data_IF_961227628776
#
_entry.id   IF_961227628776
#
_cell.length_a   1.000
_cell.length_b   1.000
_cell.length_c   1.000
_cell.angle_alpha   90.00
_cell.angle_beta   90.00
_cell.angle_gamma   90.00
#
_symmetry.space_group_name_H-M   'P 1'
#
loop_
_entity.id
_entity.type
_entity.pdbx_description
1 polymer ?
#
# COMPACT_ATOMS: atom_id res chain seq x y z
N UNK A 1 5.56 -23.45 -17.61
CA UNK A 1 6.45 -22.23 -17.11
C UNK A 1 5.06 -21.54 -15.46
N UNK A 2 4.39 -23.02 -15.04
CA UNK A 2 3.35 -22.53 -14.15
C UNK A 2 3.82 -22.82 -12.62
N UNK A 3 4.54 -23.53 -12.01
CA UNK A 3 4.72 -23.90 -10.98
C UNK A 3 5.56 -22.98 -9.62
N UNK A 4 6.85 -22.60 -10.50
CA UNK A 4 7.63 -21.90 -9.69
C UNK A 4 7.19 -20.25 -9.74
N UNK A 5 6.04 -19.85 -10.44
CA UNK A 5 5.43 -18.41 -10.35
C UNK A 5 4.62 -18.13 -9.05
N UNK A 6 3.98 -19.44 -9.45
CA UNK A 6 2.71 -19.75 -8.15
C UNK A 6 3.44 -19.67 -6.82
N UNK A 7 4.38 -20.76 -6.79
CA UNK A 7 4.95 -20.55 -5.39
C UNK A 7 5.80 -19.44 -4.79
N UNK A 8 6.34 -18.73 -6.29
CA UNK A 8 7.24 -17.10 -5.52
C UNK A 8 5.86 -15.98 -5.17
N UNK A 9 4.55 -15.88 -5.81
CA UNK A 9 3.59 -15.34 -5.17
C UNK A 9 2.98 -15.94 -3.81
N UNK A 10 3.12 -17.25 -3.35
CA UNK A 10 2.89 -17.13 -2.16
C UNK A 10 4.09 -17.35 -1.14
N UNK A 11 4.59 -16.51 -1.46
CA UNK A 11 6.09 -16.22 -0.69
C UNK A 11 6.37 -14.52 -0.80
N UNK A 12 5.57 -14.07 -1.16
CA UNK A 12 5.05 -12.66 -1.14
C UNK A 12 5.36 -12.32 0.19
N UNK A 13 6.50 -11.79 0.99
CA UNK A 13 6.71 -11.03 2.26
C UNK A 13 6.35 -9.93 2.47
N UNK A 14 4.92 -9.49 1.91
CA UNK A 14 4.56 -8.26 2.08
C UNK A 14 4.95 -7.64 3.86
N UNK A 15 4.07 -6.00 3.49
CA UNK A 15 4.42 -5.29 4.59
C UNK A 15 3.62 -6.29 5.70
N UNK A 16 3.66 -6.06 7.57
CA UNK A 16 2.49 -6.45 8.15
C UNK A 16 2.24 -5.55 8.28
N UNK A 17 0.64 -5.84 8.47
CA UNK A 17 -0.78 -4.56 8.73
C UNK A 17 -0.36 -4.98 10.73
N UNK A 18 -0.73 -3.53 11.36
CA UNK A 18 -1.13 -3.37 12.40
C UNK A 18 -2.48 -3.47 12.76
N UNK A 19 -3.38 -3.50 13.66
CA UNK A 19 -4.57 -3.29 14.25
C UNK A 19 -4.85 -2.48 15.20
N UNK A 20 -2.85 -2.37 16.32
CA UNK A 20 -3.05 -1.01 17.13
C UNK A 20 -3.19 0.52 16.89
N UNK A 21 -3.63 1.02 18.25
CA UNK A 21 -3.74 2.37 17.89
C UNK A 21 -2.53 3.00 17.21
N UNK A 22 -2.97 4.02 15.91
CA UNK A 22 -2.03 4.39 15.07
C UNK A 22 -1.28 4.90 15.90
N UNK A 23 0.38 5.78 15.41
CA UNK A 23 1.14 6.56 15.73
C UNK A 23 0.98 8.00 15.91
N UNK A 24 0.13 8.36 15.16
CA UNK A 24 -0.40 9.78 15.17
C UNK A 24 -1.63 10.35 15.51
N UNK A 25 -1.19 11.27 16.50
CA UNK A 25 -2.65 11.53 17.24
C UNK A 25 -3.26 11.96 16.86
N UNK A 26 -4.69 11.15 16.90
CA UNK A 26 -5.89 11.95 16.37
C UNK A 26 -6.09 11.07 15.01
N UNK A 27 -4.98 9.92 14.35
CA UNK A 27 -5.56 9.04 13.58
C UNK A 27 -6.99 7.89 13.92
N UNK A 28 -7.72 8.07 13.17
CA UNK A 28 -8.42 6.54 13.28
C UNK A 28 -8.17 5.77 13.92
N UNK A 29 -8.63 4.97 14.64
CA UNK A 29 -8.36 3.40 14.75
C UNK A 29 -8.71 2.68 13.48
N UNK A 30 -7.73 2.66 12.33
CA UNK A 30 -7.69 1.92 11.11
C UNK A 30 -6.76 1.29 11.17
N UNK A 31 -6.57 0.28 10.47
CA UNK A 31 -5.55 -0.53 9.92
C UNK A 31 -4.63 0.11 9.37
N UNK A 32 -3.03 -0.13 9.63
CA UNK A 32 -2.00 0.52 8.84
C UNK A 32 -1.00 -0.22 8.78
N UNK A 33 0.13 -0.14 8.27
CA UNK A 33 1.73 -0.48 7.95
C UNK A 33 2.70 0.86 8.33
N UNK A 34 3.73 0.52 8.83
CA UNK A 34 4.83 1.01 9.18
C UNK A 34 6.41 0.61 8.46
N UNK A 35 7.21 1.38 8.01
CA UNK A 35 8.51 0.99 7.69
C UNK A 35 9.41 2.21 8.09
N UNK A 36 10.25 2.43 8.96
CA UNK A 36 10.57 3.60 9.56
C UNK A 36 9.83 4.57 9.67
N UNK A 37 10.15 5.68 8.99
CA UNK A 37 9.61 6.97 9.11
C UNK A 37 8.03 7.28 8.23
N UNK A 38 8.07 5.98 7.25
CA UNK A 38 6.35 6.00 5.99
C UNK A 38 5.57 4.84 7.29
N UNK A 39 4.48 5.93 7.16
CA UNK A 39 3.47 4.97 7.73
C UNK A 39 1.97 5.14 6.50
N UNK A 40 1.28 4.20 6.48
CA UNK A 40 0.04 3.86 5.10
C UNK A 40 -1.10 3.75 6.25
N UNK A 41 -1.65 4.20 6.19
CA UNK A 41 -3.32 4.15 6.80
C UNK A 41 -4.36 3.62 5.66
N UNK A 42 -4.84 2.53 5.97
CA UNK A 42 -5.55 1.44 4.58
C UNK A 42 -6.87 1.76 5.36
N UNK A 43 -7.32 2.96 4.85
CA UNK A 43 -8.99 2.85 4.63
C UNK A 43 -9.76 2.07 4.29
N UNK A 44 -9.20 0.89 3.55
CA UNK A 44 -9.88 -0.19 2.65
C UNK A 44 -10.01 -1.34 3.29
N UNK A 45 -9.32 -1.53 4.68
CA UNK A 45 -9.63 -2.54 5.10
C UNK A 45 -10.64 -2.23 6.51
N UNK A 46 -11.90 -3.14 6.47
CA UNK A 46 -12.78 -2.62 7.49
C UNK A 46 -13.93 -2.01 6.98
N UNK A 47 -13.83 -1.73 5.37
CA UNK A 47 -14.87 -0.89 5.07
C UNK A 47 -16.10 -2.10 4.80
N UNK A 48 -17.41 -1.77 4.08
CA UNK A 48 -18.24 -3.15 3.80
C UNK A 48 -18.11 -3.70 2.60
N UNK A 49 -16.52 -3.93 1.54
CA UNK A 49 -16.33 -3.90 1.43
C UNK A 49 -15.55 -5.65 1.34
N UNK A 50 -14.93 -6.14 0.38
CA UNK A 50 -14.28 -7.44 0.40
C UNK A 50 -13.24 -7.40 1.38
N UNK A 51 -13.09 -6.84 2.51
CA UNK A 51 -11.49 -6.70 2.73
C UNK A 51 -12.22 -6.62 4.81
N UNK A 52 -13.63 -7.59 4.59
CA UNK A 52 -13.77 -7.86 5.84
C UNK A 52 -13.12 -8.32 6.89
N UNK A 53 -12.22 -9.52 6.47
CA UNK A 53 -11.17 -10.27 6.84
C UNK A 53 -10.02 -9.47 7.12
N UNK A 54 -9.46 -9.62 8.25
CA UNK A 54 -8.40 -8.90 8.98
C UNK A 54 -6.47 -9.42 8.27
N UNK A 55 -6.18 -9.10 7.39
CA UNK A 55 -4.64 -9.84 7.04
C UNK A 55 -3.72 -9.33 7.50
N UNK A 56 -3.44 -10.21 8.37
CA UNK A 56 -1.81 -10.00 9.43
C UNK A 56 -0.96 -9.12 7.58
N UNK A 57 -1.08 -9.07 6.69
CA UNK A 57 0.26 -8.69 5.43
C UNK A 57 -0.52 -8.14 4.84
N UNK A 58 -0.20 -7.22 4.00
CA UNK A 58 -0.70 -5.89 3.18
C UNK A 58 -1.21 -6.68 1.81
N UNK A 59 -2.38 -6.40 1.33
CA UNK A 59 -3.22 -7.28 0.03
C UNK A 59 -3.85 -5.94 -0.31
N UNK A 60 -3.91 -5.89 -1.69
CA UNK A 60 -4.04 -4.64 -2.16
C UNK A 60 -5.31 -5.04 -3.69
N UNK A 61 -5.80 -4.62 -3.75
CA UNK A 61 -6.36 -5.03 -5.49
C UNK A 61 -6.17 -4.25 -6.40
N UNK A 62 -6.02 -5.01 -7.60
CA UNK A 62 -5.67 -4.15 -9.06
C UNK A 62 -6.42 -3.15 -9.28
N UNK A 63 -5.81 -2.04 -10.12
CA UNK A 63 -7.07 -1.31 -10.63
C UNK A 63 -7.65 -0.07 -9.84
N UNK A 64 -6.90 0.20 -8.50
CA UNK A 64 -7.56 1.05 -7.18
C UNK A 64 -8.58 1.00 -6.55
N UNK A 65 -9.28 -0.24 -6.65
CA UNK A 65 -9.97 -0.10 -6.21
C UNK A 65 -10.98 -2.07 -6.24
N UNK A 66 -11.67 -2.68 -6.10
CA UNK A 66 -12.11 -4.22 -5.99
C UNK A 66 -13.65 -3.39 -6.70
N UNK A 67 -14.42 -4.27 -7.41
CA UNK A 67 -15.36 -4.07 -8.46
C UNK A 67 -16.49 -3.20 -7.14
N UNK A 68 -17.58 -2.70 -8.02
CA UNK A 68 -18.54 -2.00 -7.14
C UNK A 68 -18.59 -0.50 -6.32
N UNK A 69 -17.11 0.05 -7.50
CA UNK A 69 -17.02 1.78 -7.02
C UNK A 69 -16.11 2.00 -5.52
N UNK A 70 -15.56 0.76 -4.97
CA UNK A 70 -14.75 1.13 -3.56
C UNK A 70 -13.22 1.41 -3.94
N UNK A 71 -12.62 2.49 -3.07
CA UNK A 71 -11.60 3.00 -3.44
C UNK A 71 -10.14 1.89 -2.62
N UNK A 72 -9.14 1.86 -2.98
CA UNK A 72 -8.07 1.64 -2.39
C UNK A 72 -7.23 2.34 -1.64
N UNK A 73 -7.97 3.45 -0.96
CA UNK A 73 -7.42 4.54 0.19
C UNK A 73 -6.52 4.14 0.76
N UNK A 74 -5.25 4.80 0.26
CA UNK A 74 -4.38 5.07 1.52
C UNK A 74 -3.90 6.27 1.62
N UNK A 75 -3.95 6.76 2.85
CA UNK A 75 -3.79 7.98 3.39
C UNK A 75 -1.93 7.44 3.80
N UNK A 76 -0.80 8.19 3.19
CA UNK A 76 0.34 8.28 3.96
C UNK A 76 0.91 8.97 4.43
N UNK A 77 1.28 9.40 5.71
CA UNK A 77 2.40 9.81 6.29
C UNK A 77 3.47 9.54 6.07
N UNK A 78 4.66 10.67 6.08
CA UNK A 78 6.50 11.12 5.62
C UNK A 78 6.45 11.99 6.73
N UNK A 79 6.45 11.67 7.96
CA UNK A 79 7.43 12.42 8.50
C UNK A 79 7.96 12.98 8.36
N UNK A 80 8.78 14.70 7.73
CA UNK A 80 9.80 15.41 7.46
C UNK A 80 9.83 15.38 5.82
N UNK A 81 8.52 14.87 5.34
CA UNK A 81 8.46 14.88 3.91
C UNK A 81 9.00 16.05 3.01
N UNK A 82 8.68 15.88 1.82
CA UNK A 82 8.23 16.87 0.95
C UNK A 82 6.99 17.04 0.43
N UNK A 83 6.94 18.89 -0.76
CA UNK A 83 5.63 18.66 -1.43
C UNK A 83 4.67 17.68 -1.83
N UNK A 84 5.25 16.85 -2.44
CA UNK A 84 5.35 15.11 -2.79
C UNK A 84 5.50 13.99 -2.44
N UNK A 85 4.89 12.83 -2.48
CA UNK A 85 5.21 11.33 -2.48
C UNK A 85 4.89 10.55 -3.66
N UNK A 86 6.08 10.00 -3.96
CA UNK A 86 5.78 9.16 -4.70
C UNK A 86 5.94 7.71 -4.89
N UNK A 87 5.33 6.76 -5.69
CA UNK A 87 4.80 5.51 -5.11
C UNK A 87 5.66 5.38 -6.52
N UNK A 88 6.47 4.24 -6.36
CA UNK A 88 7.03 3.18 -7.55
C UNK A 88 7.07 1.76 -6.87
N UNK A 89 6.27 1.16 -7.64
CA UNK A 89 6.07 -0.14 -7.76
C UNK A 89 7.07 -0.77 -9.06
N UNK A 90 7.67 -2.01 -8.56
CA UNK A 90 8.42 -3.30 -9.31
C UNK A 90 7.77 -4.53 -9.23
N UNK A 91 7.09 -4.67 -10.31
CA UNK A 91 6.79 -6.10 -9.86
C UNK A 91 7.96 -7.39 -9.73
N UNK A 92 7.59 -8.44 -8.63
CA UNK A 92 8.96 -9.18 -8.09
C UNK A 92 8.74 -10.52 -8.93
N UNK A 93 7.33 -10.91 -9.16
CA UNK A 93 7.30 -12.39 -9.19
C UNK A 93 6.68 -12.00 -11.03
N UNK A 94 7.38 -11.14 -11.54
CA UNK A 94 7.27 -11.03 -13.26
C UNK A 94 7.40 -10.31 -13.65
N UNK A 95 7.28 -9.38 -15.14
CA UNK A 95 6.82 -8.14 -15.52
C UNK A 95 5.89 -7.20 -14.98
N UNK A 96 6.40 -6.11 -14.59
CA UNK A 96 5.98 -5.14 -14.42
C UNK A 96 6.17 -3.46 -13.82
N UNK A 97 5.56 -2.65 -13.87
CA UNK A 97 6.48 -1.36 -13.14
C UNK A 97 5.10 0.09 -13.44
N UNK A 98 5.04 0.52 -12.21
CA UNK A 98 4.08 1.67 -12.09
C UNK A 98 4.90 2.77 -11.29
N UNK A 99 4.39 4.14 -11.50
CA UNK A 99 4.60 5.24 -10.97
C UNK A 99 3.45 6.27 -10.80
N UNK A 100 3.48 6.44 -9.30
CA UNK A 100 2.34 7.83 -9.16
C UNK A 100 2.56 8.42 -8.11
N UNK A 101 2.10 9.82 -7.97
CA UNK A 101 2.92 11.08 -7.31
C UNK A 101 1.64 11.65 -7.06
N UNK A 102 1.43 11.65 -5.26
CA UNK A 102 0.34 12.20 -4.50
C UNK A 102 1.07 13.61 -4.00
N UNK A 103 -0.08 15.04 -3.99
CA UNK A 103 0.33 16.30 -3.32
C UNK A 103 -0.01 15.99 -1.82
N UNK A 104 1.00 16.71 -0.84
CA UNK A 104 1.01 16.73 0.46
C UNK A 104 -0.21 17.55 0.51
N UNK A 105 -0.98 17.33 1.38
CA UNK A 105 -2.19 18.26 2.12
C UNK A 105 -1.92 19.00 3.85
N UNK A 106 -0.83 19.02 3.95
CA UNK A 106 -0.14 19.15 5.05
C UNK A 106 0.54 18.22 6.24
N UNK A 107 1.11 18.78 6.94
CA UNK A 107 1.79 17.45 8.35
C UNK A 107 3.10 16.46 7.63
N UNK A 108 2.80 16.39 6.65
CA UNK A 108 3.52 15.00 5.68
C UNK A 108 2.52 14.09 5.16
N UNK A 109 1.32 14.98 5.30
CA UNK A 109 0.19 13.43 4.85
C UNK A 109 -0.06 13.54 3.33
N UNK A 110 -0.45 12.45 2.61
CA UNK A 110 -0.54 12.43 1.27
C UNK A 110 -1.59 11.74 1.35
N UNK A 111 -2.76 12.12 0.81
CA UNK A 111 -4.05 10.92 0.48
C UNK A 111 -3.88 10.34 -1.12
N UNK A 112 -4.13 9.13 -1.02
CA UNK A 112 -3.83 8.42 -2.16
C UNK A 112 -5.24 7.22 -2.45
N UNK A 113 -5.30 7.23 -3.59
CA UNK A 113 -6.12 5.91 -4.71
C UNK A 113 -4.55 5.22 -5.23
N UNK A 114 -4.27 4.12 -4.47
CA UNK A 114 -3.18 3.56 -5.87
C UNK A 114 -3.30 2.44 -6.42
N UNK A 115 -3.08 3.46 -8.06
CA UNK A 115 -3.30 1.89 -9.24
C UNK A 115 -2.70 1.01 -9.00
N UNK A 116 -2.35 -0.52 -8.59
CA UNK A 116 -1.32 -1.72 -9.22
C UNK A 116 -1.99 -2.08 -10.21
N UNK A 117 -1.32 -2.29 -11.57
CA UNK A 117 -1.64 -2.20 -12.83
C UNK A 117 -1.94 -4.14 -13.31
N UNK A 118 -1.27 -5.10 -12.79
CA UNK A 118 -1.86 -6.27 -12.58
C UNK A 118 -1.41 -7.01 -10.81
N UNK A 119 -2.17 -8.66 -10.81
CA UNK A 119 -2.06 -9.13 -9.72
C UNK A 119 -0.58 -9.67 -10.02
N UNK A 120 -0.22 -9.97 -7.79
CA UNK A 120 1.00 -10.52 -7.92
C UNK A 120 1.67 -9.96 -7.12
N UNK A 121 3.11 -10.19 -6.67
CA UNK A 121 3.96 -9.09 -5.82
C UNK A 121 4.84 -8.05 -6.02
N UNK A 122 4.66 -7.25 -5.24
CA UNK A 122 5.07 -6.23 -6.06
C UNK A 122 5.86 -5.26 -4.79
N UNK A 123 6.86 -5.29 -5.74
CA UNK A 123 8.08 -4.51 -4.40
C UNK A 123 7.93 -2.68 -4.71
N UNK A 124 7.44 -2.31 -3.75
CA UNK A 124 7.14 -0.70 -3.44
C UNK A 124 8.45 0.22 -3.31
N UNK A 125 8.45 1.42 -3.94
CA UNK A 125 9.19 2.66 -3.05
C UNK A 125 8.51 3.49 -2.72
N UNK A 126 8.14 4.28 -1.67
CA UNK A 126 7.57 5.24 -0.88
C UNK A 126 9.34 6.12 -0.95
N UNK A 127 8.90 7.24 -1.86
CA UNK A 127 9.70 8.55 -1.38
C UNK A 127 9.28 9.80 -1.29
N UNK A 128 9.34 10.84 -0.57
CA UNK A 128 9.29 12.16 -0.56
C UNK A 128 10.04 13.01 0.55
N UNK A 129 10.97 13.59 -1.01
CA UNK A 129 12.18 14.40 -0.64
C UNK A 129 13.09 13.42 -0.26
N UNK A 130 14.00 13.60 0.56
CA UNK A 130 15.35 12.37 0.64
C UNK A 130 14.55 10.82 1.99
N UNK A 131 13.47 11.31 1.81
CA UNK A 131 12.89 9.95 2.68
C UNK A 131 12.39 8.90 1.87
N UNK A 132 13.04 7.67 1.90
CA UNK A 132 12.89 6.68 1.00
C UNK A 132 12.81 5.10 1.81
N UNK A 133 12.01 4.54 1.55
CA UNK A 133 11.64 3.75 1.69
C UNK A 133 11.16 2.13 1.32
N UNK A 134 11.20 1.15 1.52
CA UNK A 134 10.54 0.32 0.41
C UNK A 134 10.00 -0.95 0.88
N UNK A 135 9.05 -1.87 0.83
CA UNK A 135 8.50 -2.96 1.48
C UNK A 135 7.40 -3.52 0.21
N UNK A 136 7.01 -5.07 0.58
CA UNK A 136 6.01 -5.31 -0.84
C UNK A 136 4.61 -5.54 -0.27
N UNK A 137 4.17 -5.30 -1.28
CA UNK A 137 2.12 -5.57 -1.27
C UNK A 137 2.02 -6.95 -2.74
N UNK A 138 1.07 -7.22 -1.99
CA UNK A 138 0.59 -8.41 -2.68
C UNK A 138 -1.03 -7.90 -3.63
N UNK A 139 -0.73 -8.43 -4.93
CA UNK A 139 -1.87 -7.63 -5.86
C UNK A 139 -2.56 -8.77 -5.67
N UNK A 140 -3.90 -8.68 -5.71
CA UNK A 140 -5.24 -9.30 -6.12
C UNK A 140 -6.07 -9.23 -7.17
N UNK A 141 -5.98 -9.83 -8.32
CA UNK A 141 -7.51 -9.18 -9.01
C UNK A 141 -8.75 -8.79 -8.60
N UNK A 142 -9.03 -7.90 -9.01
CA UNK A 142 -11.12 -6.99 -8.07
C UNK A 142 -11.54 -8.39 -7.77
#
# INVERSE_FOLDING_TARGET
MGALAALISSACISAAVSYTAPLDPGAPHIPWLRVGPVSGYLFYYGADGPWREKPERVIITTGGGPAGGFATKILWHVRGGAATLRLTGRRLDGSGRFTQTFPAIGGGFFPSTVVVPAPGCWGVTVRSGHRVRRFAFLALAP
#
